data_IF_865050137068
#
_entry.id   IF_865050137068
#
_cell.length_a   1.000
_cell.length_b   1.000
_cell.length_c   1.000
_cell.angle_alpha   90.00
_cell.angle_beta   90.00
_cell.angle_gamma   90.00
#
_symmetry.space_group_name_H-M   'P 1'
#
loop_
_entity.id
_entity.type
_entity.pdbx_description
1 polymer ?
#
# COMPACT_ATOMS: atom_id res chain seq x y z
N UNK A 1 11.47 21.62 15.80
CA UNK A 1 9.74 21.82 15.80
C UNK A 1 9.65 20.11 15.84
N UNK A 2 8.46 19.92 15.92
CA UNK A 2 8.09 18.84 15.86
C UNK A 2 7.42 18.40 14.84
N UNK A 3 7.27 17.29 13.84
CA UNK A 3 7.20 16.89 12.66
C UNK A 3 5.46 17.72 11.96
N UNK A 4 4.41 17.74 13.27
CA UNK A 4 3.34 18.20 13.16
C UNK A 4 3.12 19.44 12.53
N UNK A 5 3.52 20.27 13.87
CA UNK A 5 3.83 21.49 13.98
C UNK A 5 4.27 22.21 12.53
N UNK A 6 5.48 21.72 11.95
CA UNK A 6 5.73 22.80 11.01
C UNK A 6 4.70 22.37 9.63
N UNK A 7 3.98 20.98 9.66
CA UNK A 7 2.90 21.20 8.56
C UNK A 7 1.42 21.40 8.79
N UNK A 8 1.27 21.49 10.08
CA UNK A 8 0.44 22.41 10.51
C UNK A 8 0.44 23.98 10.52
N UNK A 9 1.56 24.82 10.87
CA UNK A 9 2.01 26.29 10.54
C UNK A 9 1.79 25.82 8.61
N UNK A 10 2.74 25.01 8.09
CA UNK A 10 2.95 25.36 6.49
C UNK A 10 0.96 25.57 5.99
N UNK A 11 0.25 24.82 6.29
CA UNK A 11 -1.35 24.35 6.24
C UNK A 11 -1.90 26.06 6.51
N UNK A 12 -1.57 26.41 7.60
CA UNK A 12 -2.38 27.51 8.34
C UNK A 12 -2.00 28.57 7.12
N UNK A 13 -0.61 29.01 6.88
CA UNK A 13 -0.18 29.82 5.71
C UNK A 13 -0.50 29.53 4.55
N UNK A 14 -0.17 28.83 4.26
CA UNK A 14 -0.47 28.23 2.46
C UNK A 14 -2.45 27.64 2.00
N UNK A 15 -2.96 27.92 3.28
CA UNK A 15 -4.88 27.30 2.80
C UNK A 15 -4.96 28.30 1.41
N UNK A 16 -5.07 29.75 1.86
CA UNK A 16 -5.57 30.17 0.49
C UNK A 16 -5.21 29.87 -0.50
N UNK A 17 -3.68 28.98 -1.00
CA UNK A 17 -3.49 28.95 -2.11
C UNK A 17 -4.18 27.26 -2.28
N UNK A 18 -4.16 26.35 -1.50
CA UNK A 18 -4.88 25.42 -1.31
C UNK A 18 -6.02 25.42 -2.30
N UNK A 19 -6.61 26.18 -1.01
CA UNK A 19 -8.21 25.98 -1.08
C UNK A 19 -8.72 26.29 -2.45
N UNK A 20 -7.33 27.30 -3.28
CA UNK A 20 -7.76 27.82 -4.57
C UNK A 20 -8.59 27.35 -5.87
N UNK A 21 -6.91 25.76 -5.94
CA UNK A 21 -7.39 24.93 -6.61
C UNK A 21 -7.86 23.65 -6.68
N UNK A 22 -8.74 23.64 -5.56
CA UNK A 22 -9.15 22.48 -4.91
C UNK A 22 -10.48 21.95 -4.80
N UNK A 23 -11.40 21.11 -5.01
CA UNK A 23 -12.27 20.78 -5.14
C UNK A 23 -13.06 20.36 -3.66
N UNK A 24 -14.30 21.63 -3.74
CA UNK A 24 -15.03 21.74 -2.52
C UNK A 24 -15.15 20.79 -1.18
N UNK A 25 -15.50 19.83 -1.81
CA UNK A 25 -15.32 18.04 -0.83
C UNK A 25 -13.93 17.97 0.28
N UNK A 26 -12.85 18.73 -0.82
CA UNK A 26 -11.13 18.71 -0.10
C UNK A 26 -11.05 19.06 1.08
N UNK A 27 -11.66 20.74 0.78
CA UNK A 27 -12.19 21.66 1.96
C UNK A 27 -12.63 21.65 3.01
N UNK A 28 -13.53 20.65 2.95
CA UNK A 28 -14.18 20.17 4.49
C UNK A 28 -13.27 18.66 4.58
N UNK A 29 -12.64 18.63 3.85
CA UNK A 29 -11.85 17.14 4.79
C UNK A 29 -10.52 17.71 5.12
N UNK A 30 -10.36 19.50 5.11
CA UNK A 30 -9.16 19.92 5.96
C UNK A 30 -9.74 20.55 7.14
N UNK A 31 -10.72 21.26 6.96
CA UNK A 31 -10.88 21.63 8.20
C UNK A 31 -11.58 20.41 9.48
N UNK A 32 -11.97 18.97 9.10
CA UNK A 32 -11.96 17.98 10.22
C UNK A 32 -10.39 17.61 10.25
N UNK A 33 -9.40 18.04 9.25
CA UNK A 33 -8.40 17.36 9.90
C UNK A 33 -7.13 18.06 10.31
N UNK A 34 -7.49 19.52 10.01
CA UNK A 34 -6.95 20.27 11.16
C UNK A 34 -7.45 20.05 12.58
N UNK A 35 -8.12 20.42 12.83
CA UNK A 35 -9.37 20.00 14.34
C UNK A 35 -8.83 19.30 14.98
N UNK A 36 -8.72 17.77 14.00
CA UNK A 36 -8.38 16.58 14.58
C UNK A 36 -7.12 16.51 15.13
N UNK A 37 -6.08 17.10 14.21
CA UNK A 37 -4.48 17.35 14.49
C UNK A 37 -4.44 18.22 15.65
N UNK A 38 -5.17 19.16 15.56
CA UNK A 38 -4.49 20.33 16.56
C UNK A 38 -5.07 19.60 18.32
N UNK A 39 -6.17 18.65 18.15
CA UNK A 39 -6.52 18.07 19.45
C UNK A 39 -5.41 17.26 19.94
N UNK A 40 -4.39 16.43 18.77
CA UNK A 40 -3.75 15.04 18.79
C UNK A 40 -2.31 15.56 19.41
N UNK A 41 -2.09 16.85 18.86
CA UNK A 41 -0.72 17.64 19.26
C UNK A 41 -0.07 16.74 19.02
N UNK A 42 0.24 15.90 18.36
CA UNK A 42 1.48 15.32 17.52
C UNK A 42 0.81 14.13 16.63
N UNK A 43 2.47 13.49 15.73
CA UNK A 43 1.74 12.52 15.20
C UNK A 43 2.37 11.05 16.02
N UNK A 44 1.88 10.26 15.15
CA UNK A 44 1.87 9.04 16.25
C UNK A 44 3.84 8.82 16.49
N UNK A 45 4.13 8.08 17.83
CA UNK A 45 5.27 7.89 18.33
C UNK A 45 5.76 6.56 18.53
N UNK A 46 6.73 6.16 19.02
CA UNK A 46 6.54 4.32 19.51
C UNK A 46 6.14 4.12 20.78
N UNK A 47 5.58 5.16 21.68
CA UNK A 47 4.86 5.02 22.72
C UNK A 47 3.52 4.74 22.52
N UNK A 48 3.27 5.15 21.28
CA UNK A 48 1.58 5.14 21.09
C UNK A 48 1.30 3.29 20.97
N UNK A 49 0.04 3.07 21.27
CA UNK A 49 -0.27 1.33 20.27
C UNK A 49 -0.80 1.51 19.23
N UNK A 50 0.24 0.28 18.64
CA UNK A 50 0.05 -0.29 17.52
C UNK A 50 0.88 0.36 16.73
N UNK A 51 1.91 1.46 17.47
CA UNK A 51 3.14 2.47 16.80
C UNK A 51 4.40 2.15 17.54
N UNK A 52 4.25 0.93 18.14
CA UNK A 52 5.91 0.59 18.87
C UNK A 52 6.97 0.24 18.03
N UNK A 53 6.66 -0.02 16.94
CA UNK A 53 7.76 -0.16 15.90
C UNK A 53 8.15 0.59 15.33
N UNK A 54 7.32 1.86 14.78
CA UNK A 54 7.63 2.76 13.51
C UNK A 54 6.98 4.34 14.60
N UNK A 55 7.41 5.68 14.73
CA UNK A 55 7.17 6.40 15.08
C UNK A 55 6.99 7.19 13.56
N UNK A 56 5.86 7.96 13.52
CA UNK A 56 5.79 8.76 12.42
C UNK A 56 5.96 10.16 12.51
N UNK A 57 6.09 10.22 13.73
CA UNK A 57 6.74 11.70 14.15
C UNK A 57 8.02 11.66 13.73
N UNK A 58 8.97 10.63 13.36
CA UNK A 58 10.61 10.30 13.15
C UNK A 58 10.33 10.35 12.03
N UNK A 59 9.68 10.30 11.48
CA UNK A 59 9.68 9.58 9.66
C UNK A 59 9.34 11.01 8.86
N UNK A 60 8.58 12.16 9.31
CA UNK A 60 8.18 12.92 8.45
C UNK A 60 9.04 14.28 9.69
N UNK A 61 9.70 14.43 10.55
CA UNK A 61 10.67 14.87 11.27
C UNK A 61 11.77 15.87 9.92
N UNK A 62 11.94 15.24 8.91
CA UNK A 62 12.65 15.79 7.94
C UNK A 62 11.93 16.91 7.13
N UNK A 63 12.61 17.80 7.03
CA UNK A 63 12.19 19.29 6.38
C UNK A 63 11.54 18.99 4.90
N UNK A 64 10.66 18.69 4.34
CA UNK A 64 10.16 18.14 3.40
C UNK A 64 9.41 19.28 2.99
N UNK A 65 9.72 19.50 1.70
CA UNK A 65 8.85 20.66 1.00
C UNK A 65 7.27 19.80 0.15
N UNK A 66 6.31 20.83 0.39
CA UNK A 66 4.98 20.30 0.09
C UNK A 66 4.94 21.04 -1.40
N UNK A 67 4.66 20.41 -2.34
CA UNK A 67 3.80 21.14 -3.85
C UNK A 67 3.13 21.86 -3.85
N UNK A 68 2.77 22.89 -2.94
CA UNK A 68 1.54 23.80 -2.84
C UNK A 68 1.30 24.34 -4.51
N UNK A 69 2.02 25.08 -4.89
CA UNK A 69 2.11 25.86 -6.19
C UNK A 69 1.95 25.01 -7.33
N UNK A 70 1.29 23.69 -7.32
CA UNK A 70 1.12 22.58 -8.57
C UNK A 70 2.34 22.68 -9.57
N UNK A 71 3.49 23.09 -9.11
CA UNK A 71 4.54 23.46 -10.14
C UNK A 71 4.96 22.03 -10.62
N UNK A 72 5.12 22.28 -12.32
CA UNK A 72 4.84 21.39 -12.97
C UNK A 72 6.14 20.53 -13.27
N UNK A 73 6.43 19.58 -12.60
CA UNK A 73 7.75 18.66 -12.29
C UNK A 73 7.81 17.48 -13.69
N UNK A 74 8.47 17.87 -14.65
CA UNK A 74 9.01 17.06 -15.78
C UNK A 74 9.01 15.83 -15.25
N UNK A 75 8.80 14.45 -15.77
CA UNK A 75 8.73 13.12 -15.60
C UNK A 75 9.48 12.20 -16.95
N UNK A 76 10.04 11.27 -16.97
CA UNK A 76 10.15 10.28 -17.89
C UNK A 76 9.55 9.06 -17.63
N UNK A 77 8.40 9.10 -18.14
CA UNK A 77 7.87 8.14 -17.78
C UNK A 77 7.83 6.90 -18.29
N UNK A 78 8.95 6.51 -19.40
CA UNK A 78 9.55 5.77 -20.20
C UNK A 78 10.56 4.72 -19.72
N UNK A 79 11.36 5.72 -18.97
CA UNK A 79 12.80 5.91 -18.21
C UNK A 79 12.27 5.10 -16.62
N UNK A 80 11.21 5.87 -16.17
CA UNK A 80 10.79 5.38 -15.01
C UNK A 80 9.92 3.52 -14.81
N UNK A 81 9.68 3.40 -16.35
CA UNK A 81 9.37 2.07 -16.26
C UNK A 81 10.88 1.21 -16.00
N UNK A 82 11.61 1.25 -15.42
CA UNK A 82 12.58 0.53 -14.88
C UNK A 82 12.74 -1.10 -14.44
N UNK A 83 11.55 -1.37 -14.23
CA UNK A 83 11.05 -2.85 -14.25
C UNK A 83 11.02 -4.35 -14.78
N UNK A 84 12.11 -3.41 -16.30
CA UNK A 84 12.49 -4.56 -17.08
C UNK A 84 11.13 -5.64 -17.93
N UNK A 85 9.83 -5.63 -17.66
CA UNK A 85 9.16 -6.11 -17.77
C UNK A 85 7.84 -5.93 -19.04
N UNK A 86 8.62 -6.03 -20.05
CA UNK A 86 7.32 -5.61 -21.08
C UNK A 86 6.24 -6.60 -21.22
N UNK A 87 5.00 -5.10 -21.24
CA UNK A 87 3.56 -5.17 -21.79
C UNK A 87 2.52 -6.05 -20.38
N UNK A 88 2.31 -5.95 -19.64
CA UNK A 88 1.24 -5.98 -19.06
C UNK A 88 0.20 -5.18 -20.18
N UNK A 89 -0.92 -5.53 -20.98
CA UNK A 89 -1.77 -4.64 -21.39
C UNK A 89 -2.35 -4.02 -20.53
N UNK A 90 -1.72 -2.76 -19.97
CA UNK A 90 -2.70 -1.90 -19.09
C UNK A 90 -3.31 -0.53 -19.49
N UNK A 91 -4.53 0.08 -19.00
CA UNK A 91 -4.83 1.46 -19.10
C UNK A 91 -4.16 2.02 -17.59
N UNK A 92 -3.34 3.14 -18.46
CA UNK A 92 -2.25 3.32 -17.20
C UNK A 92 -2.51 4.51 -17.21
N UNK A 93 -2.85 5.29 -16.27
CA UNK A 93 -2.53 6.77 -15.14
C UNK A 93 -1.11 6.51 -14.50
N UNK A 94 -0.62 8.60 -14.94
CA UNK A 94 0.51 8.58 -14.14
C UNK A 94 0.20 9.59 -12.83
N UNK A 95 0.96 9.30 -11.95
CA UNK A 95 0.94 9.98 -11.04
C UNK A 95 2.51 10.98 -10.69
N UNK A 96 2.14 12.12 -10.98
CA UNK A 96 3.73 12.69 -10.34
C UNK A 96 3.96 13.29 -9.17
N UNK A 97 3.96 12.71 -8.12
CA UNK A 97 4.28 13.04 -6.70
C UNK A 97 3.14 12.92 -6.22
N UNK A 98 2.52 14.25 -6.26
CA UNK A 98 0.51 13.69 -5.29
C UNK A 98 -0.21 14.24 -6.71
N UNK A 99 0.14 14.26 -8.23
CA UNK A 99 -0.62 15.00 -8.93
C UNK A 99 -0.65 13.93 -10.09
N UNK A 100 -2.19 13.61 -10.32
CA UNK A 100 -2.43 12.98 -11.46
C UNK A 100 -2.15 13.44 -13.11
N UNK A 101 -1.78 12.77 -13.78
CA UNK A 101 -1.32 13.62 -15.19
C UNK A 101 -2.16 13.26 -16.20
N UNK A 102 -3.18 14.09 -16.80
CA UNK A 102 -4.15 13.52 -17.27
C UNK A 102 -3.52 12.80 -18.76
N UNK A 103 -4.23 12.10 -19.28
CA UNK A 103 -3.66 11.49 -20.67
C UNK A 103 -4.95 11.33 -22.02
N UNK A 104 -5.21 11.69 -22.87
CA UNK A 104 -5.64 11.23 -23.83
C UNK A 104 -5.66 10.56 -24.46
N UNK A 105 -4.56 9.62 -24.01
CA UNK A 105 -4.44 8.04 -24.87
C UNK A 105 -5.66 7.05 -23.56
N UNK A 106 -5.34 7.48 -22.46
CA UNK A 106 -6.41 6.85 -21.31
C UNK A 106 -7.76 6.94 -21.51
N UNK A 107 -7.39 7.98 -21.49
CA UNK A 107 -9.53 8.96 -21.45
C UNK A 107 -10.67 8.07 -23.15
N UNK A 108 -9.76 7.77 -24.40
CA UNK A 108 -10.07 7.17 -25.60
C UNK A 108 -9.90 5.75 -25.65
N UNK A 109 -9.83 4.85 -24.50
CA UNK A 109 -9.13 3.99 -24.09
C UNK A 109 -10.60 3.08 -22.88
N UNK A 110 -11.10 3.94 -22.14
CA UNK A 110 -11.53 3.55 -21.04
C UNK A 110 -12.88 2.73 -21.57
N UNK A 111 -13.07 1.53 -21.17
CA UNK A 111 -14.85 0.91 -21.49
C UNK A 111 -15.62 2.03 -21.09
N UNK A 112 -17.40 1.75 -21.39
CA UNK A 112 -18.02 2.30 -21.40
C UNK A 112 -18.54 1.93 -19.53
N UNK A 113 -19.15 2.84 -19.01
CA UNK A 113 -19.12 2.59 -17.32
C UNK A 113 -18.04 2.80 -16.36
N UNK A 114 -16.74 2.93 -17.23
CA UNK A 114 -15.55 3.35 -16.37
C UNK A 114 -14.77 4.43 -16.23
N UNK A 115 -15.08 5.41 -14.66
CA UNK A 115 -14.08 6.77 -15.05
C UNK A 115 -12.75 6.48 -14.59
N UNK A 116 -11.82 6.41 -14.66
CA UNK A 116 -10.33 7.04 -14.15
C UNK A 116 -9.79 8.24 -14.71
N UNK A 117 -9.56 9.15 -13.87
CA UNK A 117 -9.73 10.52 -13.93
C UNK A 117 -8.98 11.30 -12.35
N UNK A 118 -8.75 12.36 -12.53
CA UNK A 118 -8.30 13.26 -11.02
C UNK A 118 -9.77 13.20 -10.21
N UNK A 119 -9.52 14.07 -9.06
CA UNK A 119 -10.68 13.54 -8.07
C UNK A 119 -11.21 15.28 -8.60
N UNK A 120 -10.33 16.03 -9.04
CA UNK A 120 -11.05 17.65 -9.32
C UNK A 120 -11.99 17.61 -10.85
N UNK A 121 -11.79 16.06 -11.30
CA UNK A 121 -12.18 16.20 -12.44
C UNK A 121 -13.84 14.94 -12.22
N UNK A 122 -13.72 14.79 -11.15
CA UNK A 122 -14.76 13.55 -10.84
C UNK A 122 -16.62 14.70 -10.50
N UNK A 123 -17.20 14.21 -10.65
CA UNK A 123 -18.88 15.12 -10.48
C UNK A 123 -18.98 15.59 -8.97
N UNK A 124 -19.01 16.39 -8.89
CA UNK A 124 -19.21 17.30 -8.03
C UNK A 124 -20.05 16.63 -6.63
N UNK A 125 -21.28 16.37 -7.39
CA UNK A 125 -22.08 16.00 -6.18
C UNK A 125 -22.11 14.37 -5.91
N UNK A 126 -20.94 13.58 -6.60
CA UNK A 126 -20.68 12.43 -6.08
C UNK A 126 -19.52 12.18 -5.25
N UNK A 127 -18.53 12.85 -5.39
CA UNK A 127 -16.97 12.94 -4.83
C UNK A 127 -17.39 13.05 -2.87
N UNK A 128 -18.29 13.59 -2.42
CA UNK A 128 -18.52 14.12 -1.30
C UNK A 128 -19.50 12.30 -0.34
N UNK A 129 -19.46 11.24 -1.48
CA UNK A 129 -20.38 10.11 -1.07
C UNK A 129 -19.55 9.30 -0.60
N UNK A 130 -18.19 9.31 -1.56
CA UNK A 130 -17.13 7.97 -1.85
C UNK A 130 -16.10 8.46 -0.93
N UNK A 131 -15.46 10.05 -0.83
CA UNK A 131 -13.91 10.68 -0.39
C UNK A 131 -14.40 10.20 1.24
N UNK A 132 -13.55 9.58 1.97
CA UNK A 132 -13.61 9.84 3.42
C UNK A 132 -14.59 8.36 3.72
N UNK A 133 -15.32 7.89 3.01
CA UNK A 133 -16.59 7.05 3.53
C UNK A 133 -16.28 5.60 3.67
N UNK A 134 -14.74 5.44 3.61
CA UNK A 134 -14.33 4.15 3.89
C UNK A 134 -14.06 3.74 5.36
N UNK A 135 -14.02 2.10 5.04
CA UNK A 135 -13.54 1.67 6.23
C UNK A 135 -12.45 1.98 7.58
N UNK A 136 -12.59 1.67 8.89
CA UNK A 136 -12.06 1.68 10.16
C UNK A 136 -12.17 3.11 10.33
N UNK A 137 -11.80 3.27 11.74
CA UNK A 137 -12.23 4.66 12.71
C UNK A 137 -11.23 5.86 11.54
N UNK A 138 -11.80 6.87 11.57
CA UNK A 138 -10.93 8.29 11.32
C UNK A 138 -9.90 8.16 12.39
N UNK A 139 -8.69 8.80 11.83
CA UNK A 139 -6.98 8.70 12.08
C UNK A 139 -6.01 9.18 12.12
N UNK A 140 -5.28 9.42 12.69
CA UNK A 140 -3.89 10.67 12.42
C UNK A 140 -3.44 10.28 11.55
N UNK A 141 -3.30 9.05 10.25
CA UNK A 141 -3.06 9.31 8.91
C UNK A 141 -3.82 9.53 7.73
N UNK A 142 -5.57 9.60 8.18
CA UNK A 142 -6.60 10.05 7.46
C UNK A 142 -6.63 11.66 7.42
N UNK A 143 -6.11 12.22 8.76
CA UNK A 143 -6.06 13.31 8.70
C UNK A 143 -4.70 14.26 8.38
N UNK A 144 -3.90 13.48 8.76
CA UNK A 144 -2.46 14.13 7.93
C UNK A 144 -2.62 14.11 6.72
N UNK A 145 -2.60 13.16 5.81
CA UNK A 145 -3.00 13.27 4.18
C UNK A 145 -4.12 13.94 4.19
N UNK A 146 -5.19 14.46 4.73
CA UNK A 146 -6.19 15.49 4.54
C UNK A 146 -6.24 16.86 4.32
N UNK A 147 -5.02 16.92 5.87
CA UNK A 147 -4.45 18.39 6.11
C UNK A 147 -3.70 19.46 4.24
N UNK A 148 -2.97 18.30 3.93
CA UNK A 148 -2.27 19.22 2.88
C UNK A 148 -2.50 18.42 1.35
N UNK A 149 -3.41 17.64 1.17
CA UNK A 149 -4.33 16.67 -0.02
C UNK A 149 -4.99 18.21 -0.88
N UNK A 150 -4.55 17.89 -2.22
CA UNK A 150 -4.84 18.92 -3.37
C UNK A 150 -5.65 18.23 -4.54
N UNK A 151 -5.33 17.25 -4.80
CA UNK A 151 -6.33 16.71 -5.65
C UNK A 151 -5.91 14.91 -5.61
N UNK A 152 -6.08 14.00 -6.33
CA UNK A 152 -5.74 12.53 -5.97
C UNK A 152 -6.75 12.11 -7.59
N UNK A 153 -6.69 10.47 -7.49
CA UNK A 153 -7.04 9.41 -8.31
C UNK A 153 -8.69 9.35 -8.33
N UNK A 154 -9.67 9.25 -8.83
CA UNK A 154 -10.86 8.45 -8.68
C UNK A 154 -10.68 7.16 -10.09
N UNK A 155 -11.10 6.00 -9.61
CA UNK A 155 -11.51 5.25 -10.10
C UNK A 155 -12.99 4.78 -9.88
N UNK A 156 -13.78 4.81 -10.79
CA UNK A 156 -15.01 4.25 -10.41
C UNK A 156 -15.71 3.65 -11.89
N UNK A 157 -16.59 2.47 -11.04
CA UNK A 157 -16.82 1.57 -11.85
C UNK A 157 -18.03 1.20 -11.62
N UNK A 158 -19.12 1.08 -12.87
CA UNK A 158 -20.84 1.51 -12.98
C UNK A 158 -21.01 -0.09 -12.94
N UNK A 159 -22.28 0.02 -12.08
CA UNK A 159 -22.63 -1.77 -11.68
C UNK A 159 -22.59 -2.58 -13.35
N UNK A 160 -22.45 -3.85 -12.98
CA UNK A 160 -22.03 -5.20 -13.61
C UNK A 160 -21.29 -4.96 -14.77
N UNK A 161 -20.37 -3.65 -14.76
CA UNK A 161 -19.30 -3.84 -16.06
C UNK A 161 -17.97 -4.27 -15.16
N UNK A 162 -17.39 -4.92 -16.15
CA UNK A 162 -16.59 -6.34 -16.17
C UNK A 162 -15.56 -5.45 -17.00
N UNK A 163 -14.28 -4.97 -16.04
CA UNK A 163 -13.52 -4.49 -16.41
C UNK A 163 -12.18 -4.86 -17.58
N UNK A 164 -12.20 -5.23 -19.08
CA UNK A 164 -11.13 -6.23 -19.84
C UNK A 164 -9.98 -6.16 -19.43
N UNK A 165 -9.23 -4.95 -18.82
CA UNK A 165 -8.06 -5.02 -18.70
C UNK A 165 -7.60 -4.39 -17.16
N UNK A 166 -6.55 -4.74 -16.53
CA UNK A 166 -5.72 -4.03 -15.59
C UNK A 166 -6.11 -2.59 -15.67
N UNK A 167 -6.52 -1.49 -15.02
CA UNK A 167 -6.73 -0.43 -14.46
C UNK A 167 -4.90 -0.05 -13.67
N UNK A 168 -3.58 0.33 -14.51
CA UNK A 168 -2.94 0.38 -13.63
C UNK A 168 -2.60 2.36 -13.15
N UNK A 169 -2.32 2.45 -12.11
CA UNK A 169 -1.73 3.66 -11.29
C UNK A 169 0.21 3.60 -11.46
N UNK A 170 0.66 4.31 -11.72
CA UNK A 170 2.12 4.89 -12.12
C UNK A 170 2.69 5.58 -11.25
N UNK A 171 2.87 5.53 -10.08
CA UNK A 171 3.27 6.68 -9.01
C UNK A 171 4.78 6.81 -9.20
N UNK A 172 5.30 8.24 -9.71
CA UNK A 172 6.81 8.63 -10.05
C UNK A 172 7.11 9.52 -9.08
N UNK A 173 8.15 9.35 -8.22
CA UNK A 173 8.85 10.60 -7.45
C UNK A 173 9.52 11.38 -8.06
N UNK A 174 9.69 12.35 -8.62
CA UNK A 174 10.28 13.03 -8.77
C UNK A 174 10.63 14.65 -8.49
N UNK A 175 11.66 15.42 -7.80
CA UNK A 175 11.53 16.88 -7.96
C UNK A 175 13.38 17.17 -7.51
N UNK A 176 13.37 17.95 -7.52
CA UNK A 176 14.90 18.54 -7.23
C UNK A 176 15.32 18.92 -6.20
N UNK A 177 14.54 18.64 -4.96
CA UNK A 177 14.38 18.99 -3.54
C UNK A 177 13.59 18.15 -2.74
N UNK A 178 13.84 18.17 -1.28
CA UNK A 178 13.15 16.67 -0.56
C UNK A 178 12.06 17.46 -0.95
N UNK A 179 10.65 15.87 -0.62
CA UNK A 179 9.39 16.55 -1.22
C UNK A 179 8.38 15.67 -0.62
N UNK A 180 7.33 15.95 0.26
CA UNK A 180 6.11 15.30 0.96
C UNK A 180 5.29 15.22 -0.10
N UNK A 181 4.60 13.92 -0.32
CA UNK A 181 3.69 13.84 -1.66
C UNK A 181 2.33 12.92 -0.72
N UNK A 182 1.03 13.72 -1.00
CA UNK A 182 0.01 13.91 -0.10
C UNK A 182 -0.82 12.99 -1.19
N UNK A 183 -1.11 11.53 -1.14
CA UNK A 183 -1.68 11.05 -1.99
C UNK A 183 -3.07 10.50 -1.96
N UNK A 184 -4.09 10.66 -2.48
CA UNK A 184 -5.83 9.80 -2.28
C UNK A 184 -5.74 9.11 -3.53
N UNK A 185 -6.26 8.12 -3.36
CA UNK A 185 -7.03 6.94 -4.47
C UNK A 185 -7.76 6.87 -3.91
N UNK A 186 -9.27 6.46 -4.51
CA UNK A 186 -10.75 6.29 -4.41
C UNK A 186 -11.00 5.54 -5.43
N UNK A 187 -11.55 4.16 -4.97
CA UNK A 187 -11.76 2.70 -6.16
C UNK A 187 -13.27 2.84 -5.89
N UNK A 188 -14.29 3.08 -6.29
CA UNK A 188 -15.43 2.53 -6.19
C UNK A 188 -16.14 1.66 -7.49
N UNK A 189 -16.07 0.62 -6.65
CA UNK A 189 -16.54 -0.74 -7.67
C UNK A 189 -18.32 -0.71 -7.73
N UNK A 190 -19.37 -0.35 -7.90
CA UNK A 190 -20.72 -0.94 -8.02
C UNK A 190 -20.67 -2.38 -8.39
N UNK A 191 -22.25 -2.29 -8.00
CA UNK A 191 -22.83 -3.67 -7.47
C UNK A 191 -22.32 -4.25 -8.83
N UNK A 192 -22.20 -6.24 -8.98
CA UNK A 192 -21.54 -6.68 -9.46
C UNK A 192 -20.54 -6.71 -10.46
N UNK A 193 -19.81 -5.02 -10.24
CA UNK A 193 -18.58 -4.98 -11.18
C UNK A 193 -17.41 -5.75 -10.87
N UNK A 194 -16.22 -5.58 -12.44
CA UNK A 194 -15.17 -6.08 -11.87
C UNK A 194 -13.79 -5.92 -12.05
N UNK A 195 -13.08 -5.62 -11.40
CA UNK A 195 -11.92 -4.46 -12.13
C UNK A 195 -10.58 -5.09 -11.18
N UNK A 196 -9.26 -4.76 -11.99
CA UNK A 196 -8.27 -5.37 -11.32
C UNK A 196 -7.29 -3.83 -11.71
N UNK A 197 -6.93 -3.22 -10.10
CA UNK A 197 -6.36 -2.21 -10.05
C UNK A 197 -4.58 -2.82 -9.74
N UNK A 198 -3.69 -2.21 -10.59
CA UNK A 198 -2.47 -1.91 -10.34
C UNK A 198 -2.00 -0.90 -10.05
N UNK A 199 -0.90 -0.58 -9.01
CA UNK A 199 -0.79 0.53 -8.50
C UNK A 199 0.85 0.03 -7.96
N UNK A 200 1.53 1.05 -8.83
CA UNK A 200 3.43 0.71 -8.63
C UNK A 200 4.04 2.07 -8.04
N UNK A 201 5.04 1.96 -7.22
CA UNK A 201 5.98 3.29 -6.82
C UNK A 201 6.85 3.20 -7.62
N UNK A 202 7.65 4.04 -8.21
CA UNK A 202 8.93 4.38 -8.63
C UNK A 202 9.20 5.66 -8.64
N UNK A 203 10.86 5.84 -8.59
CA UNK A 203 11.59 6.89 -7.97
C UNK A 203 12.50 7.31 -9.78
N UNK A 204 12.35 8.56 -10.06
CA UNK A 204 13.25 9.35 -10.87
C UNK A 204 14.56 10.01 -10.08
N UNK A 205 14.31 10.45 -9.24
CA UNK A 205 15.40 11.47 -8.97
C UNK A 205 16.19 10.62 -7.51
N UNK A 206 16.57 9.84 -7.30
CA UNK A 206 17.03 8.72 -6.06
C UNK A 206 17.91 9.49 -5.22
N UNK A 207 18.69 10.29 -5.67
CA UNK A 207 19.58 10.88 -4.34
C UNK A 207 18.64 11.96 -3.84
N UNK A 208 17.15 12.23 -3.76
CA UNK A 208 16.65 13.10 -3.37
C UNK A 208 15.65 12.56 -2.43
N UNK A 209 15.69 13.04 -1.32
CA UNK A 209 14.47 12.39 -0.09
C UNK A 209 12.84 12.71 -0.37
N UNK A 210 12.34 11.43 -0.35
CA UNK A 210 11.05 11.90 -0.35
C UNK A 210 10.35 11.35 0.39
N UNK A 211 9.01 11.69 1.30
CA UNK A 211 8.15 11.21 2.38
C UNK A 211 6.88 11.57 1.11
N UNK A 212 6.17 10.04 1.58
CA UNK A 212 4.46 9.57 0.96
C UNK A 212 3.49 9.92 2.01
N UNK A 213 2.55 10.19 2.00
CA UNK A 213 1.48 10.53 2.83
C UNK A 213 0.56 9.70 1.78
N UNK A 214 0.10 8.50 2.28
CA UNK A 214 -1.43 7.95 1.36
C UNK A 214 -2.28 7.07 1.75
N UNK A 215 -3.28 7.81 1.51
CA UNK A 215 -4.85 6.90 1.71
C UNK A 215 -5.53 6.56 0.65
N UNK A 216 -5.70 5.06 0.62
CA UNK A 216 -6.37 4.24 -0.68
C UNK A 216 -8.00 3.77 -0.57
N UNK A 217 -8.91 4.41 -0.74
CA UNK A 217 -10.40 4.16 -0.24
C UNK A 217 -11.14 3.48 -1.40
N UNK A 218 -11.19 1.83 -0.57
CA UNK A 218 -11.81 0.52 -1.91
C UNK A 218 -13.23 0.50 -1.50
N UNK A 219 -14.13 1.09 -2.39
CA UNK A 219 -15.70 0.89 -1.89
C UNK A 219 -16.36 -0.37 -2.74
N UNK A 220 -16.57 -1.50 -1.88
CA UNK A 220 -16.69 -2.95 -3.14
C UNK A 220 -18.76 -3.12 -2.45
N UNK A 221 -19.33 -2.91 -3.68
CA UNK A 221 -20.37 -2.65 -4.14
C UNK A 221 -20.92 -4.35 -3.70
N UNK A 222 -22.51 -4.70 -3.65
CA UNK A 222 -22.70 -5.74 -3.55
C UNK A 222 -22.13 -6.57 -4.94
N UNK A 223 -21.72 -8.28 -4.66
CA UNK A 223 -21.37 -8.86 -5.42
C UNK A 223 -19.97 -8.47 -6.46
N UNK A 224 -19.92 -7.60 -6.13
CA UNK A 224 -18.73 -6.96 -7.02
C UNK A 224 -17.46 -7.69 -7.00
N UNK A 225 -16.48 -7.29 -7.76
CA UNK A 225 -15.15 -8.70 -7.30
C UNK A 225 -13.83 -7.33 -7.87
N UNK A 226 -12.46 -7.12 -6.97
CA UNK A 226 -12.08 -5.81 -6.84
C UNK A 226 -10.63 -6.74 -6.06
N UNK A 227 -9.91 -6.75 -7.46
CA UNK A 227 -8.46 -7.02 -7.36
C UNK A 227 -7.88 -5.56 -7.19
N UNK A 228 -6.80 -5.35 -5.76
CA UNK A 228 -6.01 -4.53 -5.77
C UNK A 228 -4.49 -4.93 -5.81
N UNK A 229 -3.46 -4.75 -6.58
CA UNK A 229 -2.15 -4.66 -6.15
C UNK A 229 -1.13 -3.59 -5.87
N UNK A 230 -0.27 -3.47 -5.10
CA UNK A 230 0.75 -2.62 -4.57
C UNK A 230 2.02 -2.93 -4.68
N UNK A 231 2.90 -2.25 -5.59
CA UNK A 231 4.23 -2.84 -5.72
C UNK A 231 5.22 -1.31 -5.50
N UNK A 232 5.88 -1.62 -4.12
CA UNK A 232 6.94 -0.56 -3.80
C UNK A 232 8.37 -0.67 -4.18
N UNK A 233 8.73 0.22 -4.96
CA UNK A 233 10.19 -0.05 -5.76
C UNK A 233 10.41 1.91 -5.28
N UNK A 234 10.77 1.87 -4.12
CA UNK A 234 11.31 3.24 -3.68
C UNK A 234 12.66 3.39 -3.49
N UNK A 235 13.25 4.27 -2.79
CA UNK A 235 14.37 4.30 -2.68
C UNK A 235 14.64 4.78 -1.34
N UNK A 236 15.90 4.27 -0.58
CA UNK A 236 16.24 4.31 0.84
C UNK A 236 16.00 5.35 1.37
N UNK A 237 15.91 6.36 0.60
CA UNK A 237 15.66 7.99 1.26
C UNK A 237 14.39 8.38 1.02
N UNK A 238 13.41 6.94 1.13
CA UNK A 238 12.30 7.59 1.00
C UNK A 238 11.34 7.01 2.50
N UNK A 239 10.51 8.07 2.97
CA UNK A 239 9.59 7.61 4.26
C UNK A 239 8.33 7.28 3.44
N UNK A 240 7.55 6.56 3.53
CA UNK A 240 5.80 5.95 3.39
C UNK A 240 5.05 5.44 4.36
N UNK A 241 4.07 6.41 4.46
CA UNK A 241 2.92 5.76 5.32
C UNK A 241 1.70 5.99 5.11
N UNK A 242 1.25 4.62 4.32
CA UNK A 242 0.17 3.85 3.43
C UNK A 242 -0.83 3.96 4.32
N UNK A 243 -2.49 3.90 3.97
CA UNK A 243 -3.58 3.31 4.47
C UNK A 243 -4.55 3.11 3.45
N UNK A 244 -4.68 1.69 3.49
CA UNK A 244 -5.69 1.13 2.40
C UNK A 244 -6.55 0.88 3.19
N UNK A 245 -7.70 0.96 2.80
CA UNK A 245 -9.07 1.12 3.43
C UNK A 245 -10.51 0.37 2.74
N UNK A 246 -10.79 -0.34 2.91
CA UNK A 246 -11.54 -1.25 2.29
C UNK A 246 -13.02 -1.50 2.85
N UNK A 247 -13.91 -0.88 2.53
CA UNK A 247 -15.50 -1.37 2.83
C UNK A 247 -16.17 -2.46 1.95
N UNK A 248 -16.34 -3.72 2.16
CA UNK A 248 -17.38 -4.30 1.80
C UNK A 248 -19.00 -5.04 1.98
N UNK A 249 -19.53 -4.91 0.91
CA UNK A 249 -20.96 -5.11 0.70
C UNK A 249 -20.78 -6.31 0.29
N UNK A 250 -22.39 -6.80 0.54
CA UNK A 250 -22.56 -8.34 0.32
C UNK A 250 -22.53 -9.26 -0.89
N UNK A 251 -21.63 -10.40 -0.64
CA UNK A 251 -21.35 -10.90 -1.60
C UNK A 251 -20.06 -10.60 -2.37
N UNK A 252 -19.51 -9.45 -2.06
CA UNK A 252 -18.04 -8.99 -2.66
C UNK A 252 -17.01 -9.48 -2.62
N UNK A 253 -16.35 -9.82 -3.26
CA UNK A 253 -14.73 -10.47 -3.56
C UNK A 253 -13.87 -9.40 -3.64
N UNK A 254 -12.73 -9.32 -2.43
CA UNK A 254 -11.54 -8.26 -2.53
C UNK A 254 -10.34 -9.42 -2.55
N UNK A 255 -9.64 -9.21 -3.51
CA UNK A 255 -8.38 -9.47 -3.72
C UNK A 255 -7.16 -8.37 -3.20
N UNK A 256 -6.74 -8.46 -2.18
CA UNK A 256 -5.23 -7.44 -2.22
C UNK A 256 -4.06 -8.03 -2.02
N UNK A 257 -3.11 -7.76 -2.91
CA UNK A 257 -1.63 -8.10 -3.05
C UNK A 257 -0.62 -6.85 -2.33
N UNK A 258 -0.14 -6.86 -1.49
CA UNK A 258 1.05 -6.08 -1.79
C UNK A 258 2.69 -6.48 -1.22
N UNK A 259 3.67 -5.42 -2.41
CA UNK A 259 5.16 -5.90 -2.37
C UNK A 259 5.77 -4.73 -2.31
N UNK A 260 7.02 -5.02 -1.13
CA UNK A 260 7.10 -3.97 -0.99
C UNK A 260 9.01 -4.71 -0.79
N UNK A 261 9.69 -4.09 -2.11
CA UNK A 261 10.86 -4.39 -2.94
C UNK A 261 11.81 -3.84 -2.43
N UNK A 262 11.81 -2.79 -2.44
CA UNK A 262 12.71 -1.48 -2.04
C UNK A 262 11.87 -0.49 -1.49
N UNK A 263 12.80 0.17 -0.77
CA UNK A 263 12.13 1.46 0.01
C UNK A 263 13.51 2.04 0.86
N UNK A 264 12.71 2.67 2.18
CA UNK A 264 13.34 3.54 3.49
C UNK A 264 12.81 3.07 4.24
N UNK A 265 11.90 3.73 4.89
CA UNK A 265 11.63 3.60 6.01
C UNK A 265 9.31 3.55 5.57
N UNK A 266 8.65 2.18 5.02
CA UNK A 266 7.35 2.04 4.79
C UNK A 266 6.58 1.30 6.02
N UNK A 267 5.69 2.47 6.34
CA UNK A 267 4.39 1.47 6.73
C UNK A 267 3.38 1.57 6.33
N UNK A 268 2.65 0.50 6.11
CA UNK A 268 1.49 0.08 5.60
C UNK A 268 0.16 -0.07 6.92
N UNK A 269 -0.90 0.13 6.69
CA UNK A 269 -1.92 -0.03 7.11
C UNK A 269 -3.16 -0.36 6.54
N UNK A 270 -3.70 -1.54 6.84
CA UNK A 270 -4.86 -2.71 6.17
C UNK A 270 -5.87 -2.09 7.11
N UNK A 271 -6.85 -1.66 6.18
CA UNK A 271 -8.14 -1.74 7.50
C UNK A 271 -9.60 -2.04 6.15
N UNK A 272 -10.13 -3.46 7.07
CA UNK A 272 -10.60 -3.57 6.05
C UNK A 272 -12.57 -4.37 6.88
N UNK A 273 -13.42 -3.55 6.53
CA UNK A 273 -14.46 -3.75 7.19
C UNK A 273 -15.48 -4.34 6.03
N UNK A 274 -16.04 -5.79 6.51
CA UNK A 274 -16.35 -7.12 5.74
C UNK A 274 -17.75 -6.60 6.66
N UNK A 275 -19.04 -5.88 5.66
CA UNK A 275 -20.14 -5.09 6.46
C UNK A 275 -20.81 -6.01 6.16
N UNK A 276 -21.15 -6.85 4.80
CA UNK A 276 -21.97 -7.61 4.12
C UNK A 276 -21.68 -9.04 4.61
N UNK A 277 -22.68 -9.67 4.69
CA UNK A 277 -23.16 -11.23 4.43
C UNK A 277 -22.37 -11.74 3.02
N UNK A 278 -21.61 -13.21 3.47
CA UNK A 278 -20.98 -13.79 2.27
C UNK A 278 -19.67 -13.08 1.46
N UNK A 279 -19.06 -12.21 2.06
CA UNK A 279 -18.05 -11.68 1.40
C UNK A 279 -16.82 -12.39 1.53
N UNK A 280 -15.99 -11.89 0.37
CA UNK A 280 -14.67 -13.12 0.17
C UNK A 280 -13.46 -12.16 0.23
N UNK A 281 -12.52 -12.01 1.65
CA UNK A 281 -11.77 -11.04 1.41
C UNK A 281 -10.18 -12.22 1.41
N UNK A 282 -9.17 -11.56 0.35
CA UNK A 282 -7.59 -11.94 0.50
C UNK A 282 -6.84 -10.94 1.02
N UNK A 283 -6.04 -11.02 1.98
CA UNK A 283 -5.53 -10.01 2.27
C UNK A 283 -3.51 -10.72 2.14
N UNK A 284 -2.91 -10.39 0.93
CA UNK A 284 -1.49 -10.75 0.96
C UNK A 284 -0.39 -9.60 1.38
N UNK A 285 0.89 -10.22 1.75
CA UNK A 285 1.74 -9.32 1.59
C UNK A 285 3.38 -9.71 1.55
N UNK A 286 3.96 -9.35 0.62
CA UNK A 286 5.18 -9.55 0.93
C UNK A 286 6.64 -8.30 0.76
N UNK A 287 7.62 -8.87 1.97
CA UNK A 287 8.27 -7.85 2.03
C UNK A 287 9.63 -8.46 2.01
N UNK A 288 10.78 -7.38 1.18
CA UNK A 288 11.66 -7.90 1.22
C UNK A 288 12.87 -6.69 1.58
N UNK A 289 13.96 -6.72 2.91
CA UNK A 289 14.14 -5.77 3.33
C UNK A 289 15.65 -6.18 3.63
N UNK A 290 17.10 -5.17 3.32
CA UNK A 290 17.88 -5.24 3.21
C UNK A 290 18.37 -3.80 3.61
N UNK A 291 20.25 -4.04 4.17
CA UNK A 291 21.00 -2.92 4.97
C UNK A 291 20.08 -2.37 5.98
N UNK A 292 19.29 -1.13 5.87
CA UNK A 292 18.34 -0.58 7.21
C UNK A 292 17.26 -0.49 7.07
N UNK A 293 16.96 -0.68 6.37
CA UNK A 293 15.28 -0.97 5.70
C UNK A 293 14.14 -0.97 6.82
N UNK A 294 13.32 -0.48 6.95
CA UNK A 294 12.22 -1.12 7.85
C UNK A 294 10.94 -0.92 6.85
N UNK A 295 9.82 -1.87 7.11
CA UNK A 295 8.74 -2.52 6.63
C UNK A 295 8.06 -3.09 7.74
N UNK A 296 7.01 -2.08 7.99
CA UNK A 296 5.82 -2.47 8.97
C UNK A 296 4.32 -2.49 8.23
N UNK A 297 4.10 -3.50 8.92
CA UNK A 297 2.32 -3.87 8.21
C UNK A 297 1.70 -4.07 9.16
N UNK A 298 0.49 -3.53 9.42
CA UNK A 298 -0.60 -3.86 10.29
C UNK A 298 -1.79 -3.82 9.72
N UNK A 299 -2.45 -4.80 10.12
CA UNK A 299 -3.80 -5.33 9.58
C UNK A 299 -4.88 -5.24 10.63
N UNK A 300 -5.81 -4.71 10.14
CA UNK A 300 -7.29 -4.78 10.71
C UNK A 300 -8.38 -5.11 10.28
N UNK A 301 -8.62 -6.10 10.48
CA UNK A 301 -9.91 -6.95 9.67
C UNK A 301 -10.92 -7.27 10.64
N UNK A 302 -12.48 -6.63 10.09
CA UNK A 302 -12.97 -6.67 10.89
C UNK A 302 -14.56 -7.61 10.23
N UNK A 303 -14.85 -8.36 10.87
CA UNK A 303 -16.35 -9.17 10.28
C UNK A 303 -17.33 -8.27 11.43
N UNK A 304 -18.12 -7.88 10.19
CA UNK A 304 -20.16 -7.44 10.76
C UNK A 304 -20.68 -8.14 10.38
N UNK A 305 -20.70 -8.45 9.01
CA UNK A 305 -21.92 -9.59 8.42
C UNK A 305 -21.64 -10.74 8.74
N UNK A 306 -22.94 -11.83 8.26
CA UNK A 306 -22.52 -13.16 8.67
C UNK A 306 -21.64 -14.21 7.56
N UNK A 307 -21.28 -14.73 7.52
CA UNK A 307 -20.49 -15.95 7.10
C UNK A 307 -19.29 -15.42 6.06
N UNK A 308 -18.83 -14.19 6.46
CA UNK A 308 -17.69 -13.99 5.74
C UNK A 308 -16.30 -15.14 5.71
N UNK A 309 -15.62 -14.94 4.67
CA UNK A 309 -14.13 -15.33 4.89
C UNK A 309 -13.29 -14.56 4.62
N UNK A 310 -12.10 -14.50 5.76
CA UNK A 310 -10.67 -13.35 5.51
C UNK A 310 -10.11 -14.49 5.95
N UNK A 311 -8.64 -14.51 4.72
CA UNK A 311 -7.49 -15.23 4.39
C UNK A 311 -6.41 -14.03 4.33
N UNK A 312 -5.30 -13.73 5.31
CA UNK A 312 -3.97 -12.98 5.09
C UNK A 312 -2.78 -13.70 5.29
N UNK A 313 -1.98 -13.31 4.36
CA UNK A 313 -0.59 -14.21 4.44
C UNK A 313 -0.05 -13.17 4.23
N UNK A 314 1.69 -12.75 5.20
CA UNK A 314 2.26 -12.26 5.30
C UNK A 314 3.77 -12.79 5.39
N UNK A 315 4.94 -12.55 3.99
CA UNK A 315 5.95 -13.23 4.81
C UNK A 315 6.75 -12.46 4.14
N UNK A 316 7.96 -12.42 5.29
CA UNK A 316 9.22 -11.49 4.89
C UNK A 316 10.58 -12.61 4.78
N UNK A 317 11.51 -11.21 4.39
CA UNK A 317 12.84 -11.88 3.64
C UNK A 317 13.79 -10.66 4.55
N UNK A 318 14.53 -11.04 5.51
CA UNK A 318 14.83 -9.71 5.84
C UNK A 318 16.80 -10.25 5.97
N UNK A 319 17.47 -9.69 5.26
CA UNK A 319 18.51 -9.07 5.51
C UNK A 319 19.57 -7.54 6.14
N UNK A 320 20.60 -8.31 6.48
CA UNK A 320 21.85 -7.03 7.00
C UNK A 320 21.37 -6.86 8.20
N UNK A 321 21.05 -5.17 8.61
CA UNK A 321 20.25 -4.87 9.45
C UNK A 321 19.01 -4.49 9.65
N UNK A 322 17.96 -4.72 8.45
CA UNK A 322 16.75 -4.62 8.02
C UNK A 322 15.62 -5.06 9.01
N UNK A 323 14.68 -4.18 9.56
CA UNK A 323 13.74 -4.24 10.51
C UNK A 323 12.34 -4.31 9.85
N UNK A 324 11.64 -5.73 10.86
CA UNK A 324 10.45 -6.02 9.73
C UNK A 324 9.53 -6.14 11.23
N UNK A 325 8.52 -4.96 10.78
CA UNK A 325 7.27 -5.40 12.05
C UNK A 325 5.92 -5.92 11.55
N UNK A 326 5.01 -6.66 11.67
CA UNK A 326 3.82 -7.16 11.42
C UNK A 326 3.03 -6.94 12.97
N UNK A 327 1.92 -6.11 12.75
CA UNK A 327 0.98 -6.54 13.79
C UNK A 327 -0.72 -6.21 12.97
N UNK A 328 -1.61 -7.69 13.24
CA UNK A 328 -2.39 -7.93 12.58
C UNK A 328 -3.90 -8.49 13.85
N UNK A 329 -4.71 -7.70 13.50
CA UNK A 329 -5.88 -7.88 14.29
C UNK A 329 -7.10 -8.47 13.40
N UNK A 330 -7.85 -9.79 14.01
CA UNK A 330 -8.94 -9.97 13.11
C UNK A 330 -9.93 -9.65 14.53
N UNK A 331 -10.71 -8.75 13.95
CA UNK A 331 -12.10 -9.12 15.11
C UNK A 331 -13.46 -9.53 14.31
N UNK A 332 -14.25 -10.13 15.04
CA UNK A 332 -15.34 -10.61 14.89
C UNK A 332 -16.64 -10.09 15.91
N UNK A 333 -17.44 -9.28 15.25
CA UNK A 333 -18.50 -8.34 16.07
C UNK A 333 -19.23 -8.82 16.54
N UNK A 334 -20.23 -8.46 17.77
CA UNK A 334 -21.27 -9.20 18.10
C UNK A 334 -22.09 -9.76 16.97
N UNK A 335 -23.12 -10.66 17.14
CA UNK A 335 -23.86 -11.17 15.85
C UNK A 335 -23.48 -11.47 14.72
N UNK A 336 -22.25 -11.45 14.27
CA UNK A 336 -21.36 -12.23 13.05
C UNK A 336 -21.14 -13.02 13.58
N UNK A 337 -22.08 -14.43 12.67
CA UNK A 337 -21.83 -15.55 12.67
C UNK A 337 -21.58 -16.07 11.63
N UNK A 338 -20.63 -17.27 11.68
CA UNK A 338 -20.53 -18.11 10.63
C UNK A 338 -19.43 -17.73 10.09
N UNK A 339 -18.36 -16.86 10.12
CA UNK A 339 -17.08 -16.31 9.37
C UNK A 339 -16.07 -17.19 10.06
N UNK A 340 -15.39 -17.48 8.87
CA UNK A 340 -13.77 -17.94 9.00
C UNK A 340 -13.28 -17.21 8.71
N UNK A 341 -11.96 -16.88 9.60
CA UNK A 341 -10.95 -15.91 9.55
C UNK A 341 -9.71 -16.29 10.29
N UNK A 342 -8.66 -16.26 8.92
CA UNK A 342 -7.52 -16.68 8.93
C UNK A 342 -6.21 -16.10 8.61
N UNK A 343 -5.03 -15.58 9.65
CA UNK A 343 -4.01 -15.29 9.28
C UNK A 343 -2.81 -16.13 9.97
N UNK A 344 -1.91 -15.40 8.64
CA UNK A 344 -0.40 -16.26 8.81
C UNK A 344 0.37 -15.33 8.16
N UNK A 345 1.78 -15.08 9.58
CA UNK A 345 2.71 -14.33 9.46
C UNK A 345 4.08 -15.26 9.45
N UNK A 346 4.78 -15.03 8.40
CA UNK A 346 5.99 -16.19 8.34
C UNK A 346 7.31 -15.34 7.87
N UNK A 347 8.54 -15.32 8.61
CA UNK A 347 9.58 -14.48 8.03
C UNK A 347 11.00 -15.46 8.44
N UNK A 348 11.83 -14.87 7.56
CA UNK A 348 13.35 -15.47 7.52
C UNK A 348 13.98 -14.38 7.61
N UNK A 349 14.76 -14.25 8.64
CA UNK A 349 16.00 -13.83 9.11
C UNK A 349 17.00 -14.34 8.59
N UNK A 350 17.74 -13.92 7.00
CA UNK A 350 18.82 -13.83 6.65
C UNK A 350 20.06 -13.69 6.88
N UNK A 351 19.81 -12.59 8.03
CA UNK A 351 21.40 -12.32 8.38
C UNK A 351 21.20 -12.20 9.90
N UNK A 352 22.15 -12.50 10.74
CA UNK A 352 22.10 -11.70 12.46
C UNK A 352 21.45 -10.77 13.00
N UNK A 353 22.10 -9.52 12.18
CA UNK A 353 21.32 -8.03 12.15
C UNK A 353 20.03 -7.64 11.88
N UNK A 354 19.57 -9.36 11.18
CA UNK A 354 17.91 -8.87 10.49
C UNK A 354 17.51 -8.99 12.16
N UNK A 355 15.94 -7.88 12.31
CA UNK A 355 14.97 -8.05 13.34
C UNK A 355 13.54 -8.12 12.43
N UNK A 356 12.56 -9.16 13.11
CA UNK A 356 11.40 -9.18 13.02
C UNK A 356 10.62 -9.27 14.07
N UNK A 357 9.32 -8.16 14.24
CA UNK A 357 8.77 -8.23 15.51
C UNK A 357 7.41 -8.43 14.96
N UNK A 358 6.48 -9.34 15.36
CA UNK A 358 5.17 -10.03 14.92
C UNK A 358 4.03 -9.58 16.34
N UNK A 359 2.96 -9.49 16.29
CA UNK A 359 2.04 -9.40 17.14
C UNK A 359 0.43 -9.62 16.18
N UNK A 360 0.34 -10.67 16.18
CA UNK A 360 -0.90 -11.05 15.87
C UNK A 360 -2.14 -11.31 17.09
N UNK A 361 -3.25 -10.69 16.57
CA UNK A 361 -4.44 -10.93 17.64
C UNK A 361 -5.69 -11.29 17.07
N UNK A 362 -6.59 -11.56 18.33
CA UNK A 362 -8.08 -12.32 17.59
C UNK A 362 -8.54 -11.34 18.46
N UNK A 363 -10.24 -10.95 18.57
CA UNK A 363 -11.06 -10.14 19.02
C UNK A 363 -12.26 -10.57 18.77
N UNK A 364 -12.47 -11.86 18.99
CA UNK A 364 -13.65 -13.01 18.88
C UNK A 364 -14.83 -12.67 19.81
N UNK A 365 -15.80 -12.02 19.33
CA UNK A 365 -17.07 -11.84 20.14
C UNK A 365 -18.24 -12.47 19.87
N UNK A 366 -18.02 -13.82 19.24
CA UNK A 366 -19.34 -14.81 18.59
C UNK A 366 -18.70 -16.51 18.52
N UNK A 367 -19.26 -17.03 19.10
CA UNK A 367 -19.32 -18.68 19.41
C UNK A 367 -18.88 -19.47 18.05
N UNK A 368 -19.91 -18.92 16.91
CA UNK A 368 -20.26 -19.59 15.94
C UNK A 368 -19.29 -19.20 14.56
N UNK A 369 -18.24 -19.08 14.88
CA UNK A 369 -16.99 -18.91 13.73
C UNK A 369 -15.81 -19.69 14.04
N UNK A 370 -14.77 -19.93 13.01
CA UNK A 370 -13.82 -20.36 13.02
C UNK A 370 -12.03 -19.63 12.78
N UNK A 371 -12.09 -19.81 13.97
CA UNK A 371 -10.66 -18.37 13.43
C UNK A 371 -9.38 -19.09 13.88
N UNK A 372 -8.45 -18.36 13.19
CA UNK A 372 -7.09 -18.91 13.39
C UNK A 372 -5.84 -18.09 13.49
N UNK A 373 -5.05 -17.66 14.06
CA UNK A 373 -3.42 -17.29 13.66
C UNK A 373 -2.34 -17.78 13.92
N UNK A 374 -1.18 -17.29 13.46
CA UNK A 374 -0.10 -18.05 13.47
C UNK A 374 0.78 -16.80 12.86
N UNK A 375 2.09 -16.87 13.98
CA UNK A 375 3.40 -16.28 12.89
C UNK A 375 4.44 -17.18 13.74
N UNK A 376 5.54 -17.06 12.80
CA UNK A 376 6.85 -18.17 12.72
C UNK A 376 7.76 -17.15 12.08
N UNK A 377 8.99 -16.87 13.13
CA UNK A 377 9.99 -16.43 12.49
C UNK A 377 11.53 -16.89 12.86
N UNK A 378 12.04 -17.14 11.31
CA UNK A 378 13.25 -18.32 11.89
C UNK A 378 14.53 -18.08 10.26
N UNK A 379 15.41 -18.88 10.61
CA UNK A 379 16.43 -18.44 9.59
C UNK A 379 15.88 -19.80 8.56
N UNK A 380 17.08 -19.21 7.62
CA UNK A 380 16.84 -20.33 6.36
C UNK A 380 17.45 -22.10 7.36
N UNK A 381 16.78 -23.05 6.37
CA UNK A 381 16.49 -24.75 6.58
C UNK A 381 18.03 -24.82 6.20
N UNK A 382 18.68 -24.99 7.02
CA UNK A 382 20.31 -25.71 6.63
C UNK A 382 20.16 -27.09 6.35
N UNK A 383 19.60 -28.31 6.87
CA UNK A 383 18.83 -29.06 6.19
C UNK A 383 18.94 -29.28 4.51
N UNK A 384 18.02 -28.44 4.07
CA UNK A 384 18.09 -28.08 2.95
C UNK A 384 18.90 -27.26 1.86
N UNK A 385 19.85 -26.31 2.86
CA UNK A 385 20.52 -25.81 2.26
C UNK A 385 21.89 -26.95 2.15
N UNK A 386 21.91 -27.92 3.09
CA UNK A 386 23.46 -28.70 3.13
C UNK A 386 22.94 -30.32 1.57
N UNK A 387 21.58 -30.27 1.67
CA UNK A 387 21.15 -31.05 0.40
C UNK A 387 21.75 -30.49 -0.56
N UNK A 388 21.05 -29.23 -0.97
CA UNK A 388 21.33 -28.18 -2.03
C UNK A 388 22.82 -27.93 -2.64
N UNK A 389 23.59 -27.87 -1.59
CA UNK A 389 25.19 -28.01 -2.05
C UNK A 389 26.16 -29.42 -1.86
N UNK A 390 25.43 -30.19 -1.24
CA UNK A 390 25.88 -31.75 -2.01
C UNK A 390 25.15 -31.69 -3.03
N UNK A 391 24.99 -31.57 -4.16
CA UNK A 391 24.26 -31.47 -5.43
C UNK A 391 24.78 -30.44 -6.00
N UNK A 392 25.90 -29.52 -5.82
CA UNK A 392 26.53 -29.16 -6.36
C UNK A 392 26.60 -27.22 -6.79
N UNK A 393 25.35 -26.97 -5.94
CA UNK A 393 24.46 -26.08 -6.13
C UNK A 393 25.63 -24.75 -4.82
N UNK A 394 26.01 -23.51 -5.40
CA UNK A 394 26.92 -22.76 -4.25
C UNK A 394 25.82 -22.29 -3.12
N UNK A 395 26.88 -22.29 -2.37
CA UNK A 395 26.01 -21.69 -1.08
C UNK A 395 24.86 -19.97 -1.02
N UNK A 396 25.64 -19.64 -2.11
CA UNK A 396 24.90 -17.95 -2.02
C UNK A 396 23.96 -18.22 -2.84
N UNK A 397 23.47 -19.31 -4.01
CA UNK A 397 22.65 -19.68 -4.78
C UNK A 397 21.61 -20.01 -4.36
N UNK A 398 22.08 -21.38 -3.27
CA UNK A 398 20.94 -21.92 -2.47
C UNK A 398 20.41 -21.05 -1.41
N UNK A 399 20.64 -20.10 -0.94
CA UNK A 399 19.92 -19.24 -0.69
C UNK A 399 18.95 -18.36 -1.06
N UNK A 400 19.67 -18.10 -2.07
CA UNK A 400 18.74 -17.02 -3.22
C UNK A 400 17.63 -18.05 -3.29
N UNK A 401 17.50 -19.40 -4.17
CA UNK A 401 16.36 -19.93 -4.18
C UNK A 401 15.70 -20.68 -3.26
N UNK A 402 15.89 -20.52 -2.14
CA UNK A 402 14.97 -21.29 -0.83
C UNK A 402 14.24 -19.77 -0.56
N UNK A 403 15.23 -18.94 -0.56
CA UNK A 403 14.22 -17.27 -0.33
C UNK A 403 12.71 -17.34 -1.28
N UNK A 404 13.31 -17.26 -2.48
CA UNK A 404 12.63 -17.56 -3.46
C UNK A 404 11.49 -18.01 -3.44
N UNK A 405 11.88 -19.31 -3.13
CA UNK A 405 10.78 -20.22 -3.01
C UNK A 405 9.71 -20.22 -1.81
N UNK A 406 10.49 -19.59 -0.94
CA UNK A 406 9.80 -18.95 0.62
C UNK A 406 8.48 -18.27 0.41
N UNK A 407 9.13 -16.96 -0.84
CA UNK A 407 8.30 -16.06 -1.03
C UNK A 407 6.55 -16.49 -2.19
N UNK A 408 6.98 -17.31 -3.19
CA UNK A 408 5.85 -17.83 -3.73
C UNK A 408 4.84 -18.22 -3.53
N UNK A 409 4.33 -18.25 -2.52
CA UNK A 409 2.90 -18.60 -1.92
C UNK A 409 2.07 -17.34 -1.85
N UNK A 410 2.85 -16.21 -1.23
CA UNK A 410 2.33 -14.52 -1.66
C UNK A 410 2.11 -14.23 -3.12
N UNK A 411 3.12 -14.42 -3.78
CA UNK A 411 2.74 -13.98 -5.42
C UNK A 411 1.83 -15.50 -6.24
N UNK A 412 1.21 -16.18 -5.44
CA UNK A 412 0.72 -17.13 -6.23
C UNK A 412 -0.55 -16.63 -5.52
N UNK A 413 -1.20 -16.02 -4.92
CA UNK A 413 -2.28 -15.10 -4.49
C UNK A 413 -2.75 -13.70 -5.80
N UNK A 414 -1.89 -13.68 -6.40
CA UNK A 414 -2.34 -12.86 -7.43
C UNK A 414 -2.92 -13.50 -8.65
N UNK A 415 -4.10 -12.90 -8.98
CA UNK A 415 -4.75 -13.77 -9.87
C UNK A 415 -4.20 -13.11 -11.66
N UNK A 416 -3.68 -12.81 -12.06
CA UNK A 416 -3.60 -11.86 -13.15
C UNK A 416 -2.22 -12.00 -13.20
N UNK A 417 -2.30 -13.08 -14.36
CA UNK A 417 -1.04 -14.27 -14.49
C UNK A 417 0.13 -13.49 -14.97
N UNK A 418 0.08 -12.57 -16.05
CA UNK A 418 1.29 -11.69 -16.24
C UNK A 418 1.86 -10.76 -15.60
N UNK A 419 0.50 -10.31 -14.74
CA UNK A 419 1.23 -9.75 -13.65
C UNK A 419 2.38 -10.70 -12.46
N UNK A 420 1.78 -11.91 -11.91
CA UNK A 420 2.32 -13.34 -11.04
C UNK A 420 3.90 -13.24 -11.27
N UNK A 421 3.56 -13.61 -12.84
CA UNK A 421 5.49 -14.08 -13.50
C UNK A 421 5.81 -12.49 -13.50
N UNK A 422 5.52 -11.15 -13.54
CA UNK A 422 6.45 -10.04 -13.68
C UNK A 422 6.75 -10.05 -12.06
N UNK A 423 5.64 -10.32 -11.05
CA UNK A 423 6.45 -10.24 -9.71
C UNK A 423 7.50 -11.21 -9.17
N UNK A 424 7.23 -12.23 -9.93
CA UNK A 424 8.19 -13.46 -10.12
C UNK A 424 10.00 -13.04 -10.10
N UNK A 425 9.65 -12.75 -11.78
CA UNK A 425 10.89 -12.32 -11.84
C UNK A 425 11.56 -11.06 -11.04
N UNK A 426 10.76 -9.86 -10.81
CA UNK A 426 11.00 -9.15 -10.02
C UNK A 426 12.00 -9.48 -8.57
N UNK A 427 11.19 -10.52 -7.82
CA UNK A 427 11.86 -11.19 -6.81
C UNK A 427 13.50 -11.57 -6.86
N UNK A 428 13.25 -12.78 -8.56
CA UNK A 428 14.61 -13.22 -8.77
C UNK A 428 16.01 -12.09 -8.54
N UNK A 429 15.29 -10.66 -9.69
CA UNK A 429 16.18 -9.75 -9.54
C UNK A 429 16.77 -8.95 -8.29
N UNK A 430 15.82 -8.93 -7.19
CA UNK A 430 16.00 -8.37 -6.29
C UNK A 430 17.07 -9.58 -5.32
N UNK A 431 16.57 -10.63 -5.48
CA UNK A 431 17.78 -11.81 -4.70
C UNK A 431 19.15 -12.12 -5.39
N UNK A 432 19.18 -11.79 -6.54
CA UNK A 432 20.37 -12.00 -7.52
C UNK A 432 21.22 -10.68 -7.33
N UNK A 433 20.74 -9.46 -6.52
CA UNK A 433 21.53 -8.39 -6.72
C UNK A 433 21.79 -7.47 -7.91
N UNK A 434 21.04 -8.15 -8.73
CA UNK A 434 21.38 -7.12 -10.58
C UNK A 434 19.52 -6.47 -10.21
N UNK A 435 19.15 -6.09 -9.24
CA UNK A 435 17.99 -4.96 -9.37
C UNK A 435 18.45 -3.78 -9.35
N UNK A 436 18.24 -3.36 -11.08
CA UNK A 436 18.42 -2.04 -11.72
C UNK A 436 17.67 -0.94 -11.05
N UNK A 437 16.92 -0.97 -10.01
CA UNK A 437 16.19 -0.08 -9.16
C UNK A 437 17.52 1.09 -8.50
N UNK A 438 17.21 2.01 -8.77
CA UNK A 438 18.45 2.78 -7.83
C UNK A 438 18.27 3.18 -6.87
N UNK A 439 17.81 1.97 -5.68
CA UNK A 439 17.73 2.26 -4.50
C UNK A 439 18.20 0.73 -3.79
N UNK A 440 18.64 0.06 -4.80
CA UNK A 440 19.00 -1.35 -3.91
C UNK A 440 20.67 -1.23 -3.38
N UNK A 441 20.68 -0.88 -1.83
CA UNK A 441 21.81 -1.31 -1.34
C UNK A 441 22.92 -1.80 -1.81
N UNK A 442 22.42 -3.29 -2.49
CA UNK A 442 23.64 -4.05 -2.80
C UNK A 442 24.16 -3.38 -4.68
N UNK A 443 23.56 -2.60 -5.32
CA UNK A 443 24.22 -2.28 -6.45
C UNK A 443 24.96 -1.01 -5.81
N UNK A 444 25.03 -0.35 -5.02
CA UNK A 444 25.77 0.55 -4.81
C UNK A 444 27.51 0.37 -3.78
N UNK A 445 27.38 -0.83 -4.21
CA UNK A 445 28.73 -1.03 -3.02
C UNK A 445 30.07 -2.77 -4.11
N UNK A 446 29.06 -2.23 -5.27
CA UNK A 446 29.63 -3.21 -6.26
C UNK A 446 30.51 -2.32 -7.41
#
# INVERSE_FOLDING_TARGET
MAALDQYTELFRHERPALDSHSPEALRALRDRAIAFLDEAGRLPVKCDEGFEKTSIEEMFAPDLGVNVNRVNIPVDVAASFRCGVPNISTLLGVVVNDRFVPSAALSANLPAGVTFCALSEAPSNMLPQWLGACAGPYNAGMAFNSLMLQDGVLIHVAAGVKVPKPLQIVNIFSSPAPLLAMRRIVVVAEQGCEVCVIKCDHTQTPDVKFGASEVVEILAGEGSRVEWYDIEESTPGTARWSQLRIGQKAHSQVNVCTATLSNGVTRNEYYVDIDGEGCETRLAGCAIGGGIQHIDNNSYVTHRGDRGHSDQLFKYVLEDNATGAFEGCIEVAHGARFNEAYQSNRNILASEGARMHTKPQLLIYNDDVKCSHGAATGQLDESALFYMRQRGIPLAEARKMLMQAFMVDVVDRIEHETLRDRLRHMLELRFSGNCQTAGCARCHNA
#
